data_IF_793647306030
#
_entry.id   IF_793647306030
#
_cell.length_a   1.000
_cell.length_b   1.000
_cell.length_c   1.000
_cell.angle_alpha   90.00
_cell.angle_beta   90.00
_cell.angle_gamma   90.00
#
_symmetry.space_group_name_H-M   'P 1'
#
loop_
_entity.id
_entity.type
_entity.pdbx_description
1 polymer ?
#
# COMPACT_ATOMS: atom_id res chain seq x y z
N UNK A 1 0.59 -5.77 27.10
CA UNK A 1 1.82 -5.12 26.31
C UNK A 1 2.25 -3.74 25.96
N UNK A 2 2.64 -3.09 26.93
CA UNK A 2 2.55 -1.54 27.17
C UNK A 2 3.35 -1.08 25.92
N UNK A 3 2.59 0.23 25.12
CA UNK A 3 3.10 0.91 24.42
C UNK A 3 4.09 1.08 23.22
N UNK A 4 4.64 0.35 23.09
CA UNK A 4 5.34 0.56 21.90
C UNK A 4 4.58 -0.16 20.09
N UNK A 5 4.74 1.21 19.73
CA UNK A 5 3.97 1.54 18.72
C UNK A 5 5.01 0.90 17.28
N UNK A 6 5.72 0.15 17.17
CA UNK A 6 6.24 0.23 16.13
C UNK A 6 6.97 -1.96 16.08
N UNK A 7 7.05 -2.50 15.27
CA UNK A 7 8.00 -3.72 14.90
C UNK A 7 9.17 -3.57 14.38
N UNK A 8 10.36 -3.94 14.89
CA UNK A 8 11.40 -4.74 14.28
C UNK A 8 11.49 -6.42 13.23
N UNK A 9 11.26 -6.33 12.14
CA UNK A 9 12.00 -7.10 11.28
C UNK A 9 13.03 -7.21 10.59
N UNK A 10 13.24 -8.88 10.50
CA UNK A 10 14.41 -9.34 9.58
C UNK A 10 13.29 -9.68 8.10
N UNK A 11 14.16 -9.58 7.16
CA UNK A 11 14.09 -10.15 5.87
C UNK A 11 13.68 -11.79 6.22
N UNK A 12 12.66 -12.57 5.30
CA UNK A 12 12.00 -13.11 5.39
C UNK A 12 10.22 -12.95 6.00
N UNK A 13 10.21 -12.19 6.83
CA UNK A 13 8.69 -11.66 7.28
C UNK A 13 7.93 -10.95 6.72
N UNK A 14 6.46 -12.05 6.12
CA UNK A 14 5.63 -11.19 5.34
C UNK A 14 4.84 -10.63 5.62
N UNK A 15 3.74 -10.19 5.13
CA UNK A 15 2.79 -9.47 5.57
C UNK A 15 1.67 -9.99 6.35
N UNK A 16 1.95 -11.22 5.45
CA UNK A 16 0.73 -12.10 6.38
C UNK A 16 1.77 -12.94 7.55
N UNK A 17 2.74 -13.04 8.23
CA UNK A 17 3.84 -13.82 9.59
C UNK A 17 3.23 -13.02 10.38
N UNK A 18 3.41 -11.14 9.72
CA UNK A 18 3.04 -10.30 10.92
C UNK A 18 1.72 -9.72 10.87
N UNK A 19 1.10 -9.98 10.13
CA UNK A 19 -0.47 -10.17 10.67
C UNK A 19 -1.05 -11.16 11.21
N UNK A 20 -0.67 -12.24 11.42
CA UNK A 20 -0.76 -13.62 11.95
C UNK A 20 -0.28 -13.65 13.92
N UNK A 21 1.31 -13.08 13.28
CA UNK A 21 1.80 -12.66 14.95
C UNK A 21 1.32 -11.63 15.62
N UNK A 22 0.23 -10.28 15.31
CA UNK A 22 -0.19 -9.71 15.64
C UNK A 22 -1.90 -9.83 16.24
N UNK A 23 -2.12 -10.87 15.81
CA UNK A 23 -3.44 -11.56 15.92
C UNK A 23 -3.26 -12.84 16.90
N UNK A 24 -2.22 -13.55 17.44
CA UNK A 24 -1.78 -14.38 18.21
C UNK A 24 -1.15 -13.71 19.47
N UNK A 25 -0.53 -12.35 19.21
CA UNK A 25 -0.42 -11.58 20.62
C UNK A 25 -1.88 -10.58 21.04
N UNK A 26 -2.99 -11.06 20.11
CA UNK A 26 -4.06 -9.74 20.41
C UNK A 26 -3.90 -8.61 20.48
N UNK A 27 -2.92 -7.96 19.52
CA UNK A 27 -2.39 -6.94 19.37
C UNK A 27 -3.81 -5.76 18.96
N UNK A 28 -3.61 -4.40 19.14
CA UNK A 28 -4.85 -3.70 18.87
C UNK A 28 -4.23 -2.67 17.76
N UNK A 29 -2.90 -3.19 17.12
CA UNK A 29 -2.40 -2.20 15.99
C UNK A 29 -2.56 -2.90 14.75
N UNK A 30 -2.34 -1.79 13.43
CA UNK A 30 -2.79 -2.27 12.04
C UNK A 30 -1.67 -2.00 11.55
N UNK A 31 -1.39 -3.06 10.13
CA UNK A 31 -0.44 -2.67 9.58
C UNK A 31 -1.16 -2.44 8.01
N UNK A 32 0.02 -1.56 7.48
CA UNK A 32 -0.20 -0.43 6.64
C UNK A 32 0.92 -1.93 5.14
N UNK A 33 0.01 -2.48 3.82
CA UNK A 33 0.34 -3.65 3.34
C UNK A 33 -0.31 -2.80 1.92
N UNK A 34 0.69 -3.22 0.97
CA UNK A 34 0.61 -3.23 -0.36
C UNK A 34 -0.35 -4.79 -0.98
N UNK A 35 -0.87 -4.20 -2.09
CA UNK A 35 -1.54 -5.26 -3.01
C UNK A 35 -1.73 -6.16 -2.77
N UNK A 36 -0.25 -7.25 -2.98
CA UNK A 36 0.27 -8.11 -2.55
C UNK A 36 0.88 -8.41 -1.65
N UNK A 37 0.78 -9.39 -0.59
CA UNK A 37 1.35 -9.53 0.96
C UNK A 37 2.69 -10.06 1.04
N UNK A 38 3.63 -10.75 -0.23
CA UNK A 38 4.44 -12.13 -0.52
C UNK A 38 5.69 -11.00 -0.05
N UNK A 39 6.00 -10.32 -0.13
CA UNK A 39 7.54 -9.23 -0.19
C UNK A 39 7.93 -9.55 0.75
N UNK A 40 9.29 -9.88 0.53
CA UNK A 40 10.80 -10.09 1.54
C UNK A 40 11.86 -9.55 0.96
N UNK A 41 12.77 -9.17 2.34
CA UNK A 41 14.04 -8.74 2.12
C UNK A 41 15.16 -10.04 2.74
N UNK A 42 16.52 -9.94 2.48
CA UNK A 42 17.68 -11.15 2.41
C UNK A 42 18.77 -10.20 3.07
N UNK A 43 19.91 -11.33 3.67
CA UNK A 43 20.39 -10.97 4.84
C UNK A 43 22.34 -10.63 4.27
N UNK A 44 23.47 -9.95 5.22
CA UNK A 44 24.54 -9.82 4.66
C UNK A 44 24.99 -8.74 6.10
N UNK A 45 26.32 -8.06 5.84
CA UNK A 45 27.19 -7.81 6.97
C UNK A 45 26.65 -6.28 7.26
N UNK A 46 27.56 -6.44 8.68
CA UNK A 46 25.55 -5.30 9.97
C UNK A 46 26.60 -4.10 9.87
N UNK A 47 25.71 -2.81 9.49
CA UNK A 47 25.45 -1.23 10.26
C UNK A 47 24.22 -1.25 10.55
N UNK A 48 24.12 -0.75 11.24
CA UNK A 48 22.82 -0.37 12.47
C UNK A 48 22.55 1.49 12.27
N UNK A 49 21.94 1.80 11.17
CA UNK A 49 21.35 3.31 11.10
C UNK A 49 20.65 4.30 12.74
N UNK A 50 20.61 4.99 12.42
CA UNK A 50 20.27 6.15 13.32
C UNK A 50 19.99 5.62 15.00
N UNK A 51 19.77 5.91 15.95
CA UNK A 51 19.96 5.58 16.96
C UNK A 51 20.24 4.23 17.52
N UNK A 52 19.80 3.05 16.40
CA UNK A 52 20.51 1.71 16.45
C UNK A 52 21.93 1.58 16.47
N UNK A 53 23.24 2.61 16.40
CA UNK A 53 24.30 3.03 16.41
C UNK A 53 24.60 3.22 17.50
N UNK A 54 23.97 3.27 18.34
CA UNK A 54 24.17 3.89 20.12
C UNK A 54 24.41 2.08 20.64
N UNK A 55 24.56 2.16 21.32
CA UNK A 55 24.77 0.52 22.09
C UNK A 55 23.78 0.71 23.49
N UNK A 56 22.86 -0.27 23.41
CA UNK A 56 22.17 -0.33 24.57
C UNK A 56 20.98 0.93 24.58
N UNK A 57 20.80 1.44 23.64
CA UNK A 57 19.85 2.63 22.83
C UNK A 57 18.23 2.15 22.55
N UNK A 58 17.20 2.25 23.90
CA UNK A 58 15.97 2.00 23.57
C UNK A 58 15.04 2.69 22.56
N UNK A 59 15.54 3.86 22.02
CA UNK A 59 14.57 4.50 20.87
C UNK A 59 15.34 4.62 19.60
N UNK A 60 16.03 3.28 19.09
CA UNK A 60 16.04 3.28 17.18
C UNK A 60 14.97 3.42 16.67
N UNK A 61 13.34 2.86 17.24
CA UNK A 61 12.62 2.57 16.25
C UNK A 61 11.78 3.70 16.77
N UNK A 62 12.15 4.69 17.51
CA UNK A 62 10.67 5.82 18.25
C UNK A 62 11.56 7.32 17.48
N UNK A 63 13.26 7.03 16.91
CA UNK A 63 13.61 8.51 16.50
C UNK A 63 14.74 7.72 15.15
N UNK A 64 14.23 8.10 13.89
CA UNK A 64 14.84 7.63 12.76
C UNK A 64 16.12 8.28 12.33
N UNK A 65 17.00 9.85 12.71
CA UNK A 65 17.57 10.64 12.36
C UNK A 65 18.81 9.76 13.31
N UNK A 66 19.30 9.61 14.46
CA UNK A 66 20.49 9.76 15.30
C UNK A 66 20.88 11.24 15.12
N UNK A 67 22.57 11.05 15.11
CA UNK A 67 23.27 11.96 15.32
C UNK A 67 23.98 11.91 13.92
N UNK A 68 24.23 13.18 13.36
CA UNK A 68 25.23 13.27 12.06
C UNK A 68 24.29 12.85 11.20
N UNK A 69 24.83 12.85 9.77
CA UNK A 69 24.49 12.64 8.34
C UNK A 69 23.63 11.44 8.46
N UNK A 70 22.21 11.83 8.16
CA UNK A 70 21.09 10.48 7.70
C UNK A 70 20.75 10.17 7.09
N UNK A 71 21.43 8.80 6.63
CA UNK A 71 22.01 7.53 5.51
C UNK A 71 20.74 7.00 5.17
N UNK A 72 19.95 6.66 5.91
CA UNK A 72 19.01 4.98 5.67
C UNK A 72 18.24 5.50 4.09
N UNK A 73 18.19 6.74 3.50
CA UNK A 73 18.06 6.89 1.93
C UNK A 73 18.90 6.18 1.28
N UNK A 74 20.09 6.24 1.45
CA UNK A 74 21.14 5.63 0.34
C UNK A 74 20.98 4.58 0.71
N UNK A 75 20.01 3.41 0.84
CA UNK A 75 19.62 1.74 0.91
C UNK A 75 18.30 1.92 0.53
N UNK A 76 17.65 2.62 0.48
CA UNK A 76 16.59 2.74 -0.19
C UNK A 76 16.79 2.78 -2.45
N UNK A 77 16.04 1.67 -2.63
CA UNK A 77 16.17 1.43 -4.08
C UNK A 77 18.25 1.20 -4.73
N UNK A 78 18.67 1.18 -3.76
CA UNK A 78 20.29 0.76 -4.23
C UNK A 78 20.99 -0.17 -3.93
N UNK A 79 22.46 -0.16 -4.63
CA UNK A 79 22.79 -1.42 -4.14
C UNK A 79 24.27 -1.21 -3.47
N UNK A 80 23.91 0.01 -2.53
CA UNK A 80 25.37 -0.10 -1.08
C UNK A 80 25.45 -1.04 -0.64
N UNK A 81 23.99 -1.89 0.10
CA UNK A 81 23.91 -2.48 1.19
C UNK A 81 22.98 -3.60 1.10
N UNK A 82 22.88 -4.44 1.98
CA UNK A 82 22.10 -5.55 2.18
C UNK A 82 21.22 -5.03 3.46
N UNK A 83 20.02 -5.10 3.54
CA UNK A 83 19.31 -4.64 5.06
C UNK A 83 19.15 -6.08 5.51
N UNK A 84 19.50 -6.38 6.55
CA UNK A 84 19.06 -7.44 7.95
C UNK A 84 18.35 -7.10 8.66
N UNK A 85 17.68 -5.91 8.82
CA UNK A 85 16.69 -5.57 9.93
C UNK A 85 16.19 -4.21 9.32
N UNK A 86 15.35 -3.96 9.88
CA UNK A 86 14.59 -2.94 9.28
C UNK A 86 13.54 -2.74 10.92
N UNK A 87 13.18 -1.03 11.14
CA UNK A 87 12.15 -0.70 11.85
C UNK A 87 10.77 -0.26 11.11
N UNK A 88 9.94 -0.65 11.87
CA UNK A 88 8.80 0.05 11.15
C UNK A 88 7.48 0.14 12.14
N UNK A 89 6.59 1.31 11.82
CA UNK A 89 5.94 1.94 12.72
C UNK A 89 4.45 1.08 12.46
N UNK A 90 3.53 1.37 13.74
CA UNK A 90 2.32 0.52 13.05
C UNK A 90 1.04 1.42 13.82
N UNK A 91 0.40 1.54 13.36
CA UNK A 91 -1.01 2.31 13.37
C UNK A 91 -1.52 1.60 14.98
N UNK A 92 -2.05 2.39 15.68
CA UNK A 92 -3.33 2.05 16.25
C UNK A 92 -4.34 2.13 15.80
N UNK A 93 -5.42 1.04 16.42
CA UNK A 93 -6.47 0.68 15.82
C UNK A 93 -7.50 1.96 15.93
N UNK A 94 -7.72 2.51 14.86
CA UNK A 94 -8.69 3.96 14.72
C UNK A 94 -9.45 3.97 15.52
N UNK A 95 -10.22 2.49 16.43
CA UNK A 95 -11.75 2.79 16.70
C UNK A 95 -12.71 2.80 15.97
N UNK A 96 -12.44 2.81 14.48
CA UNK A 96 -13.68 2.56 13.47
C UNK A 96 -13.23 2.95 12.22
N UNK A 97 -13.36 1.87 10.92
CA UNK A 97 -13.43 1.73 9.96
C UNK A 97 -14.21 1.72 9.20
N UNK A 98 -14.57 2.46 7.97
CA UNK A 98 -15.73 2.37 6.72
C UNK A 98 -15.54 2.70 5.48
N UNK A 99 -15.33 1.34 4.41
CA UNK A 99 -14.55 1.60 3.26
C UNK A 99 -15.68 2.19 2.62
N UNK A 100 -15.24 2.97 1.16
CA UNK A 100 -16.45 3.43 0.32
C UNK A 100 -16.16 3.43 -1.19
N UNK A 101 -16.93 3.55 -2.34
CA UNK A 101 -16.55 3.68 -3.33
C UNK A 101 -17.22 4.61 -4.18
N UNK A 102 -16.72 5.47 -4.66
CA UNK A 102 -17.37 6.51 -5.68
C UNK A 102 -17.07 5.96 -7.20
N UNK A 103 -18.31 5.87 -7.91
CA UNK A 103 -18.54 5.45 -8.97
C UNK A 103 -18.55 6.79 -9.83
N UNK A 104 -17.48 6.63 -11.00
CA UNK A 104 -17.38 8.15 -11.59
C UNK A 104 -17.85 8.12 -13.06
N UNK A 105 -19.09 8.00 -13.82
CA UNK A 105 -19.52 7.32 -15.60
C UNK A 105 -18.57 7.27 -16.51
N UNK A 106 -17.82 8.49 -16.22
CA UNK A 106 -17.27 9.17 -17.77
C UNK A 106 -15.71 9.04 -18.04
N UNK A 107 -14.99 8.82 -19.10
CA UNK A 107 -13.94 8.78 -19.38
C UNK A 107 -13.25 10.27 -19.03
N UNK A 108 -13.86 11.03 -19.47
CA UNK A 108 -13.88 12.23 -19.14
C UNK A 108 -13.29 13.39 -18.14
N UNK A 109 -14.00 12.72 -17.14
CA UNK A 109 -14.03 13.12 -15.97
C UNK A 109 -12.81 13.00 -14.95
N UNK A 110 -12.33 12.28 -15.62
CA UNK A 110 -10.76 11.57 -14.80
C UNK A 110 -10.17 13.60 -13.76
N UNK A 111 -10.02 14.71 -14.95
CA UNK A 111 -9.68 15.90 -14.02
C UNK A 111 -10.24 16.38 -13.15
N UNK A 112 -11.69 16.11 -13.60
CA UNK A 112 -12.42 17.29 -12.26
C UNK A 112 -12.48 15.94 -11.45
N UNK A 113 -12.02 14.88 -11.47
CA UNK A 113 -12.02 13.73 -10.14
C UNK A 113 -10.89 14.42 -9.13
N UNK A 114 -9.67 14.62 -10.05
CA UNK A 114 -8.30 14.40 -9.44
C UNK A 114 -7.95 15.97 -8.63
N UNK A 115 -8.72 16.90 -9.17
CA UNK A 115 -9.29 18.07 -9.18
C UNK A 115 -10.13 18.23 -7.47
N UNK A 116 -11.19 17.53 -7.38
CA UNK A 116 -11.94 17.64 -6.16
C UNK A 116 -11.19 16.38 -5.25
N UNK A 117 -10.22 15.52 -5.48
CA UNK A 117 -9.20 14.73 -4.61
C UNK A 117 -8.44 15.65 -3.97
N UNK A 118 -7.70 16.29 -4.43
CA UNK A 118 -6.26 17.17 -4.46
C UNK A 118 -7.13 18.24 -3.09
N UNK A 119 -7.88 18.56 -3.20
CA UNK A 119 -8.44 19.53 -2.25
C UNK A 119 -8.69 18.75 -0.68
N UNK A 120 -9.59 17.64 -0.72
CA UNK A 120 -10.03 16.69 -0.04
C UNK A 120 -8.71 16.20 0.44
N UNK A 121 -7.87 15.74 -0.18
CA UNK A 121 -6.83 15.22 0.39
C UNK A 121 -5.41 16.03 1.29
N UNK A 122 -5.26 17.40 0.61
CA UNK A 122 -4.45 18.55 1.02
C UNK A 122 -5.09 18.93 2.04
N UNK A 123 -6.39 18.54 2.61
CA UNK A 123 -7.18 19.30 3.85
C UNK A 123 -7.03 17.54 5.36
N UNK A 124 -6.49 16.37 5.17
CA UNK A 124 -6.73 15.65 5.53
C UNK A 124 -8.08 14.33 5.74
N UNK A 125 -9.36 15.39 4.45
CA UNK A 125 -10.44 14.32 5.03
C UNK A 125 -10.38 13.35 4.50
N UNK A 126 -9.41 12.96 3.27
CA UNK A 126 -9.25 11.56 2.67
C UNK A 126 -7.59 11.18 3.67
N UNK A 127 -7.99 10.24 4.69
CA UNK A 127 -7.00 9.96 5.65
C UNK A 127 -5.83 8.94 4.79
N UNK A 128 -6.24 8.16 4.16
CA UNK A 128 -5.01 6.98 4.00
C UNK A 128 -5.17 7.25 2.21
N UNK A 129 -3.97 6.43 1.55
CA UNK A 129 -3.29 6.27 0.47
C UNK A 129 -4.58 5.81 -0.36
N UNK A 130 -5.90 7.45 -1.29
CA UNK A 130 -6.72 6.10 -1.71
C UNK A 130 -6.41 6.05 -3.47
N UNK A 131 -7.15 5.36 -3.72
CA UNK A 131 -6.84 4.79 -5.62
C UNK A 131 -8.32 5.03 -6.21
N UNK A 132 -7.37 6.05 -7.80
CA UNK A 132 -8.09 5.79 -8.75
C UNK A 132 -8.10 4.50 -9.68
N UNK A 133 -9.43 3.62 -9.82
CA UNK A 133 -8.85 2.83 -10.73
C UNK A 133 -10.05 2.97 -11.92
N UNK A 134 -8.84 2.30 -12.74
CA UNK A 134 -9.98 1.92 -14.06
C UNK A 134 -10.83 0.61 -14.34
N UNK A 135 -12.02 0.84 -15.23
CA UNK A 135 -13.00 -0.18 -14.64
C UNK A 135 -12.57 -1.54 -15.08
N UNK A 136 -11.67 -1.64 -15.98
CA UNK A 136 -11.12 -3.02 -16.66
C UNK A 136 -9.67 -3.64 -15.25
N UNK A 137 -9.53 -2.49 -14.95
CA UNK A 137 -8.78 -3.36 -13.50
C UNK A 137 -9.40 -4.08 -12.48
N UNK A 138 -10.94 -3.68 -12.25
CA UNK A 138 -11.48 -4.64 -11.48
C UNK A 138 -12.22 -5.51 -12.28
N UNK A 139 -12.18 -5.04 -13.64
CA UNK A 139 -12.48 -6.07 -14.41
C UNK A 139 -11.89 -7.59 -14.45
N UNK A 140 -10.26 -7.36 -14.74
CA UNK A 140 -9.37 -7.95 -15.18
C UNK A 140 -9.42 -8.97 -13.26
N UNK A 141 -9.56 -8.37 -12.28
CA UNK A 141 -9.54 -9.05 -10.50
C UNK A 141 -10.60 -10.12 -10.74
N UNK A 142 -12.01 -9.72 -11.71
CA UNK A 142 -12.75 -10.90 -11.81
C UNK A 142 -12.67 -11.72 -12.97
N UNK A 143 -12.23 -11.51 -14.08
CA UNK A 143 -12.02 -12.34 -15.04
C UNK A 143 -11.00 -12.13 -15.95
N UNK A 144 -10.14 -13.06 -16.92
CA UNK A 144 -10.09 -12.58 -17.91
C UNK A 144 -10.42 -11.97 -19.01
N UNK A 145 -9.72 -11.68 -19.87
CA UNK A 145 -10.29 -10.46 -21.28
C UNK A 145 -11.30 -11.27 -21.77
N UNK A 146 -11.02 -12.61 -22.11
CA UNK A 146 -11.44 -13.75 -23.32
C UNK A 146 -13.32 -13.57 -22.17
N UNK A 147 -13.46 -14.17 -21.23
CA UNK A 147 -14.31 -13.97 -20.22
C UNK A 147 -15.31 -12.50 -20.80
N UNK A 148 -14.88 -11.23 -20.95
CA UNK A 148 -15.24 -9.59 -21.51
C UNK A 148 -15.49 -10.05 -22.96
N UNK A 149 -15.17 -10.46 -23.91
CA UNK A 149 -14.89 -10.39 -25.29
C UNK A 149 -15.58 -11.98 -25.94
N UNK A 150 -15.66 -12.90 -25.48
CA UNK A 150 -16.12 -14.42 -26.10
C UNK A 150 -14.78 -14.62 -26.65
N UNK A 151 -15.34 -15.32 -28.16
CA UNK A 151 -14.50 -16.43 -28.72
C UNK A 151 -13.47 -15.14 -29.73
N UNK A 152 -14.52 -14.55 -30.22
CA UNK A 152 -13.98 -13.00 -31.39
C UNK A 152 -13.72 -11.91 -30.47
N UNK A 153 -11.67 -12.34 -30.07
CA UNK A 153 -11.67 -10.72 -29.59
C UNK A 153 -11.13 -10.07 -30.24
N UNK A 154 -11.09 -8.69 -30.16
CA UNK A 154 -10.84 -7.57 -30.44
C UNK A 154 -9.20 -7.21 -30.65
N UNK A 155 -8.58 -7.17 -31.83
CA UNK A 155 -7.32 -6.64 -31.61
C UNK A 155 -6.77 -4.80 -31.08
N UNK A 156 -5.84 -5.25 -30.42
CA UNK A 156 -5.23 -4.25 -29.42
C UNK A 156 -5.77 -3.83 -28.38
N UNK A 157 -6.60 -2.54 -28.36
CA UNK A 157 -7.15 -1.84 -27.26
C UNK A 157 -8.66 -2.29 -27.36
N UNK A 158 -9.17 -2.27 -25.75
CA UNK A 158 -10.86 -2.72 -25.98
C UNK A 158 -11.35 -1.46 -26.54
N UNK A 159 -12.17 -0.71 -27.57
CA UNK A 159 -13.19 0.13 -27.81
C UNK A 159 -13.44 0.47 -26.32
N UNK A 160 -13.54 1.91 -26.15
CA UNK A 160 -14.51 2.60 -25.16
C UNK A 160 -15.72 2.14 -24.66
N UNK A 161 -16.55 1.49 -26.02
CA UNK A 161 -17.90 1.36 -26.56
C UNK A 161 -17.57 0.04 -25.15
N UNK A 162 -16.99 -0.81 -25.32
CA UNK A 162 -16.76 -2.23 -24.82
C UNK A 162 -16.49 -2.01 -23.32
N UNK A 163 -15.38 -1.20 -22.89
CA UNK A 163 -15.45 -0.99 -21.38
C UNK A 163 -16.69 -0.04 -21.01
N UNK A 164 -17.31 0.67 -21.75
CA UNK A 164 -18.92 1.08 -20.77
C UNK A 164 -19.88 0.08 -20.77
N UNK A 165 -19.77 -0.78 -21.40
CA UNK A 165 -20.32 -2.56 -21.48
C UNK A 165 -19.75 -2.88 -20.12
N UNK A 166 -19.11 -3.37 -20.03
CA UNK A 166 -18.02 -3.68 -19.45
C UNK A 166 -18.47 -3.07 -17.34
N UNK A 167 -18.47 -1.66 -17.68
CA UNK A 167 -18.90 -0.46 -16.03
C UNK A 167 -20.27 -0.87 -15.79
N UNK A 168 -21.19 -1.10 -17.19
CA UNK A 168 -22.35 -1.25 -16.86
C UNK A 168 -22.78 -2.56 -16.12
N UNK A 169 -22.14 -3.82 -16.84
CA UNK A 169 -22.28 -4.62 -16.26
C UNK A 169 -21.71 -5.06 -14.64
N UNK A 170 -20.39 -4.43 -14.33
CA UNK A 170 -20.36 -4.63 -13.38
C UNK A 170 -20.73 -3.49 -12.17
N UNK A 171 -21.71 -2.35 -12.40
CA UNK A 171 -22.51 -1.32 -11.84
C UNK A 171 -21.63 -0.55 -11.36
N UNK A 172 -20.46 -0.30 -11.98
CA UNK A 172 -19.07 0.68 -12.09
C UNK A 172 -18.97 1.48 -13.26
N UNK A 173 -18.70 3.00 -12.79
CA UNK A 173 -18.25 4.19 -13.86
C UNK A 173 -17.02 3.77 -14.41
N UNK A 174 -16.48 4.31 -15.17
CA UNK A 174 -15.35 4.01 -15.78
C UNK A 174 -14.45 4.15 -15.06
N UNK A 175 -14.68 5.20 -14.09
CA UNK A 175 -13.68 5.30 -12.97
C UNK A 175 -14.38 4.97 -11.82
N UNK A 176 -13.42 4.31 -10.82
CA UNK A 176 -13.89 4.06 -9.48
C UNK A 176 -12.95 4.18 -8.41
N UNK A 177 -13.81 5.17 -7.47
CA UNK A 177 -12.32 6.08 -6.46
C UNK A 177 -12.81 5.58 -5.02
#
# INVERSE_FOLDING_TARGET
MKSRRFCLLEPGVSYFDLYEELQKRGSQFWVDCPGIGWGCTSPGDIVRAGNGALEGCGTWQTFPYGFGPYHDGIFSQSNLGIITKAGFWLMPNPGGFKPFLITVPRKEDLHELVQRIRRLRNRMIIQNAPTIRQVLLSAACLQNRKAWEGDEMSEGALPDERVYEIAEKLNLGYWGF
#
